data_IF_059936811112
#
_entry.id   IF_059936811112
#
_cell.length_a   1.000
_cell.length_b   1.000
_cell.length_c   1.000
_cell.angle_alpha   90.00
_cell.angle_beta   90.00
_cell.angle_gamma   90.00
#
_symmetry.space_group_name_H-M   'P 1'
#
loop_
_entity.id
_entity.type
_entity.pdbx_description
1 polymer ?
#
# COMPACT_ATOMS: atom_id res chain seq x y z
N UNK A 1 -52.72 36.58 10.24
CA UNK A 1 -53.11 35.44 10.52
C UNK A 1 -52.14 34.31 10.01
N UNK A 2 -51.27 33.97 10.73
CA UNK A 2 -50.33 33.04 10.15
C UNK A 2 -50.64 31.73 10.42
N UNK A 3 -50.38 30.85 10.11
CA UNK A 3 -50.83 29.65 10.05
C UNK A 3 -49.14 29.00 9.83
N UNK A 4 -48.52 28.64 11.26
CA UNK A 4 -47.42 27.65 11.44
C UNK A 4 -47.90 26.34 11.20
N UNK A 5 -47.25 26.09 10.15
CA UNK A 5 -47.10 24.25 9.67
C UNK A 5 -45.28 23.96 9.95
N UNK A 6 -45.35 23.36 11.44
CA UNK A 6 -44.28 22.44 12.00
C UNK A 6 -44.59 21.38 11.02
N UNK A 7 -43.18 21.20 10.48
CA UNK A 7 -42.95 19.63 9.78
C UNK A 7 -41.27 19.54 10.49
N UNK A 8 -41.19 18.74 11.73
CA UNK A 8 -40.19 18.02 11.94
C UNK A 8 -39.44 17.56 11.11
N UNK A 9 -38.77 17.27 9.96
CA UNK A 9 -37.68 16.53 9.40
C UNK A 9 -36.55 15.97 10.08
N UNK A 10 -36.44 14.49 10.72
CA UNK A 10 -34.93 14.22 10.82
C UNK A 10 -33.95 13.99 9.48
N UNK A 11 -33.59 14.71 9.65
CA UNK A 11 -32.36 14.80 8.67
C UNK A 11 -31.36 14.01 9.00
N UNK A 12 -32.03 12.60 8.42
CA UNK A 12 -30.26 11.68 8.04
C UNK A 12 -30.01 12.12 7.29
N UNK A 13 -28.74 12.47 7.17
CA UNK A 13 -27.86 12.55 6.28
C UNK A 13 -27.41 11.62 5.06
N UNK A 14 -28.47 11.71 4.19
CA UNK A 14 -28.61 11.07 2.70
C UNK A 14 -27.20 10.98 1.89
N UNK A 15 -26.28 10.91 2.19
CA UNK A 15 -25.23 10.94 1.28
C UNK A 15 -25.45 10.71 0.14
N UNK A 16 -25.44 11.34 -1.09
CA UNK A 16 -26.12 11.41 -2.30
C UNK A 16 -25.13 10.16 -2.92
N UNK A 17 -25.61 9.38 -3.40
CA UNK A 17 -25.20 8.41 -4.26
C UNK A 17 -24.52 8.58 -5.00
N UNK A 18 -23.46 8.58 -5.76
CA UNK A 18 -22.73 8.92 -6.89
C UNK A 18 -23.61 8.33 -8.18
N UNK A 19 -23.02 9.03 -9.15
CA UNK A 19 -23.85 9.43 -10.60
C UNK A 19 -23.98 7.46 -11.05
N UNK A 20 -24.04 7.15 -11.85
CA UNK A 20 -24.41 5.39 -12.43
C UNK A 20 -22.89 5.80 -13.42
N UNK A 21 -22.57 6.59 -13.76
CA UNK A 21 -20.89 7.33 -14.36
C UNK A 21 -20.06 6.75 -13.73
N UNK A 22 -20.15 7.77 -12.58
CA UNK A 22 -19.07 7.81 -11.37
C UNK A 22 -18.93 6.43 -11.07
N UNK A 23 -20.04 5.45 -10.58
CA UNK A 23 -19.90 4.13 -10.17
C UNK A 23 -18.79 3.01 -11.21
N UNK A 24 -19.34 3.50 -12.50
CA UNK A 24 -18.88 2.29 -13.17
C UNK A 24 -17.80 2.66 -13.57
N UNK A 25 -17.32 3.97 -13.68
CA UNK A 25 -15.67 4.38 -13.47
C UNK A 25 -14.72 3.56 -12.31
N UNK A 26 -15.58 3.87 -10.99
CA UNK A 26 -14.86 3.21 -9.85
C UNK A 26 -14.62 1.73 -9.39
N UNK A 27 -15.86 1.02 -10.25
CA UNK A 27 -15.96 -0.29 -10.56
C UNK A 27 -14.69 -1.00 -11.48
N UNK A 28 -14.81 0.11 -12.65
CA UNK A 28 -13.44 -0.29 -13.41
C UNK A 28 -12.09 -0.29 -12.99
N UNK A 29 -12.02 1.00 -12.17
CA UNK A 29 -10.84 1.35 -11.80
C UNK A 29 -10.71 -0.02 -10.68
N UNK A 30 -11.42 -0.28 -9.84
CA UNK A 30 -10.98 -1.43 -8.85
C UNK A 30 -10.92 -3.04 -9.68
N UNK A 31 -11.33 -3.03 -10.71
CA UNK A 31 -10.96 -4.03 -11.50
C UNK A 31 -9.74 -3.91 -11.93
N UNK A 32 -9.22 -2.93 -12.82
CA UNK A 32 -8.21 -2.89 -13.16
C UNK A 32 -7.24 -3.27 -12.44
N UNK A 33 -6.79 -2.64 -11.31
CA UNK A 33 -5.80 -2.86 -9.44
C UNK A 33 -6.01 -4.04 -9.51
N UNK A 34 -7.33 -4.84 -9.06
CA UNK A 34 -7.27 -5.78 -8.57
C UNK A 34 -6.84 -7.26 -9.87
N UNK A 35 -6.88 -6.83 -10.83
CA UNK A 35 -6.18 -7.72 -11.70
C UNK A 35 -4.64 -7.71 -12.06
N UNK A 36 -3.89 -6.54 -10.89
CA UNK A 36 -2.80 -6.42 -11.18
C UNK A 36 -2.01 -6.75 -9.82
N UNK A 37 -2.74 -7.29 -8.93
CA UNK A 37 -2.20 -8.07 -7.37
C UNK A 37 -0.72 -8.52 -7.84
N UNK A 38 -1.02 -9.41 -8.00
CA UNK A 38 0.09 -10.49 -8.48
C UNK A 38 1.15 -10.09 -9.85
N UNK A 39 1.25 -9.24 -10.44
CA UNK A 39 2.01 -8.85 -11.85
C UNK A 39 3.04 -8.56 -10.83
N UNK A 40 4.03 -8.89 -11.67
CA UNK A 40 5.99 -8.16 -11.21
C UNK A 40 6.81 -9.16 -10.86
N UNK A 41 7.81 -8.50 -10.45
CA UNK A 41 8.81 -10.01 -9.28
C UNK A 41 9.13 -9.23 -8.05
N UNK A 42 10.51 -9.43 -7.61
CA UNK A 42 11.30 -9.19 -6.69
C UNK A 42 11.20 -7.82 -6.35
N UNK A 43 11.79 -6.81 -7.44
CA UNK A 43 11.34 -4.83 -7.39
C UNK A 43 10.10 -4.88 -7.00
N UNK A 44 8.88 -5.13 -7.79
CA UNK A 44 7.59 -4.53 -7.26
C UNK A 44 7.44 -5.26 -5.89
N UNK A 45 7.56 -6.17 -5.47
CA UNK A 45 7.28 -6.74 -4.10
C UNK A 45 8.10 -6.13 -2.72
N UNK A 46 9.26 -6.10 -2.98
CA UNK A 46 9.89 -4.92 -2.40
C UNK A 46 9.67 -3.42 -2.37
N UNK A 47 9.54 -2.98 -3.42
CA UNK A 47 8.31 -1.51 -3.40
C UNK A 47 7.38 -1.45 -2.65
N UNK A 48 5.94 -2.62 -3.30
CA UNK A 48 4.83 -2.81 -2.64
C UNK A 48 5.57 -2.86 -0.72
N UNK A 49 5.90 -3.38 -0.29
CA UNK A 49 6.56 -3.60 1.49
C UNK A 49 7.19 -2.16 1.80
N UNK A 50 7.81 -1.44 1.20
CA UNK A 50 8.73 -0.58 1.28
C UNK A 50 7.43 0.79 1.69
N UNK A 51 6.72 0.33 0.87
CA UNK A 51 5.01 1.28 0.74
C UNK A 51 4.22 1.22 2.13
N UNK A 52 4.10 -0.20 2.37
CA UNK A 52 3.21 -0.66 3.26
C UNK A 52 3.68 -0.13 4.45
N UNK A 53 4.65 -0.49 4.82
CA UNK A 53 5.27 -0.13 6.19
C UNK A 53 5.03 1.24 6.50
N UNK A 54 5.79 1.82 5.38
CA UNK A 54 5.85 3.26 5.73
C UNK A 54 4.73 4.17 5.47
N UNK A 55 3.39 3.56 5.12
CA UNK A 55 2.14 3.78 5.24
C UNK A 55 1.64 3.31 6.61
N UNK A 56 1.54 2.34 7.20
CA UNK A 56 0.69 1.78 8.46
C UNK A 56 0.20 2.62 9.19
N UNK A 57 1.08 3.74 9.33
CA UNK A 57 0.73 4.61 10.74
C UNK A 57 -0.39 6.02 10.20
N UNK A 58 -0.44 6.11 8.66
CA UNK A 58 -0.69 7.31 7.79
C UNK A 58 0.01 8.53 7.92
N UNK A 59 1.23 8.36 8.50
CA UNK A 59 2.05 9.31 8.27
C UNK A 59 3.17 9.17 7.13
N UNK A 60 3.55 9.21 6.08
CA UNK A 60 4.79 9.32 5.20
C UNK A 60 5.49 10.26 5.58
N UNK A 61 6.62 10.13 6.60
CA UNK A 61 7.63 10.55 6.83
C UNK A 61 8.97 11.02 5.97
N UNK A 62 9.44 12.00 6.26
CA UNK A 62 10.50 12.37 5.42
C UNK A 62 11.82 11.10 5.33
N UNK A 63 12.23 10.83 6.51
CA UNK A 63 13.33 10.27 6.51
C UNK A 63 12.41 8.40 6.63
N UNK A 64 11.45 8.02 6.33
CA UNK A 64 11.21 6.62 5.53
C UNK A 64 11.16 6.44 4.40
N UNK A 65 10.91 7.30 3.59
CA UNK A 65 11.41 7.93 2.22
C UNK A 65 12.32 7.79 1.83
N UNK A 66 13.50 8.42 2.58
CA UNK A 66 14.87 8.25 2.91
C UNK A 66 15.31 6.94 3.05
N UNK A 67 14.94 6.16 3.49
CA UNK A 67 15.21 4.66 4.04
C UNK A 67 14.98 4.15 3.01
N UNK A 68 13.81 3.96 2.54
CA UNK A 68 13.53 3.56 1.03
C UNK A 68 14.16 3.76 -0.15
N UNK A 69 14.81 5.02 -0.05
CA UNK A 69 15.65 5.59 -1.28
C UNK A 69 17.13 4.61 -1.01
N UNK A 70 17.74 5.21 0.26
CA UNK A 70 18.87 4.12 0.37
C UNK A 70 19.09 2.70 0.23
N UNK A 71 17.60 2.20 0.69
CA UNK A 71 17.49 0.43 0.52
C UNK A 71 17.83 0.49 -0.98
N UNK A 72 16.72 0.90 -2.07
CA UNK A 72 17.01 1.44 -3.25
C UNK A 72 17.98 1.08 -4.26
N UNK A 73 18.92 2.16 -3.54
CA UNK A 73 20.54 2.68 -4.16
C UNK A 73 21.67 1.78 -3.70
N UNK A 74 21.24 0.39 -2.74
CA UNK A 74 22.45 -0.03 -1.62
C UNK A 74 22.06 -1.24 -2.13
N UNK A 75 20.64 -2.19 -2.33
CA UNK A 75 19.87 -3.23 -2.88
C UNK A 75 20.67 -3.41 -3.83
N UNK A 76 22.05 -4.80 -4.34
CA UNK A 76 22.64 -4.79 -5.56
C UNK A 76 21.26 -5.23 -7.11
N UNK A 77 20.22 -5.57 -6.49
CA UNK A 77 18.98 -5.83 -7.67
C UNK A 77 18.16 -4.63 -7.95
N UNK A 78 17.96 -3.49 -6.75
CA UNK A 78 17.11 -2.70 -7.04
C UNK A 78 17.92 -1.14 -7.93
N UNK A 79 18.91 -1.11 -7.34
CA UNK A 79 20.19 -0.02 -7.48
C UNK A 79 20.72 0.34 -8.94
N UNK A 80 19.93 -0.66 -9.91
CA UNK A 80 19.65 -0.52 -11.56
C UNK A 80 18.63 0.08 -12.11
N UNK A 81 17.27 0.32 -10.96
CA UNK A 81 16.54 0.71 -11.48
C UNK A 81 16.91 2.43 -11.51
N UNK A 82 16.01 2.76 -12.77
CA UNK A 82 16.26 4.20 -12.84
C UNK A 82 15.13 5.02 -11.80
N UNK A 83 15.54 6.31 -11.51
CA UNK A 83 14.90 7.23 -10.25
C UNK A 83 12.76 7.26 -11.29
N UNK A 84 13.26 7.32 -12.18
CA UNK A 84 12.23 7.68 -13.10
C UNK A 84 11.47 6.23 -13.28
N UNK A 85 11.68 4.92 -13.20
CA UNK A 85 11.24 3.70 -13.08
C UNK A 85 10.65 3.43 -11.73
N UNK A 86 11.36 3.49 -11.07
CA UNK A 86 11.25 3.61 -9.46
C UNK A 86 9.80 4.57 -9.05
N UNK A 87 9.87 5.63 -9.71
CA UNK A 87 8.41 6.23 -9.23
C UNK A 87 7.33 5.78 -9.62
N UNK A 88 7.42 5.49 -11.39
CA UNK A 88 6.70 5.00 -11.94
C UNK A 88 6.10 3.30 -11.13
N UNK A 89 7.05 2.77 -10.70
CA UNK A 89 6.35 1.69 -10.13
C UNK A 89 5.71 1.85 -8.84
N UNK A 90 6.17 2.53 -8.10
CA UNK A 90 5.99 3.18 -6.31
C UNK A 90 4.81 3.21 -6.80
N UNK A 91 4.49 4.46 -7.73
CA UNK A 91 3.15 5.09 -7.81
C UNK A 91 1.71 3.56 -8.06
N UNK A 92 2.07 2.66 -9.10
CA UNK A 92 1.33 1.46 -9.59
C UNK A 92 0.85 0.69 -7.79
N UNK A 93 2.23 0.46 -7.48
CA UNK A 93 2.26 -0.19 -6.49
C UNK A 93 1.31 0.48 -5.14
N UNK A 94 1.36 1.37 -4.80
CA UNK A 94 0.76 2.53 -3.90
C UNK A 94 -0.98 2.67 -3.96
N UNK A 95 -1.25 2.33 -6.03
CA UNK A 95 -2.65 2.20 -6.00
C UNK A 95 -3.19 1.09 -5.89
N UNK A 96 -2.11 -0.07 -6.06
CA UNK A 96 -2.59 -1.92 -5.63
C UNK A 96 -2.96 -1.58 -4.47
N UNK A 97 -1.87 -0.77 -3.54
CA UNK A 97 -2.20 -0.95 -1.62
C UNK A 97 -3.40 -0.29 -1.24
N UNK A 98 -3.88 0.87 -1.96
CA UNK A 98 -5.09 1.42 -1.39
C UNK A 98 -6.06 0.88 -2.23
N UNK A 99 -6.11 -0.16 -2.90
CA UNK A 99 -7.18 -0.70 -3.52
C UNK A 99 -7.53 -1.98 -2.55
N UNK A 100 -7.00 -2.72 -2.51
CA UNK A 100 -6.93 -3.32 -1.34
C UNK A 100 -5.86 -4.30 -0.59
N UNK A 101 -5.29 -3.33 0.28
CA UNK A 101 -4.08 -3.95 1.36
C UNK A 101 -3.75 -5.15 1.81
N UNK A 102 -4.61 -6.16 2.22
CA UNK A 102 -4.54 -7.38 2.56
C UNK A 102 -4.06 -8.05 1.52
N UNK A 103 -5.42 -8.19 0.40
CA UNK A 103 -4.96 -9.00 -1.32
C UNK A 103 -3.68 -8.83 -1.71
N UNK A 104 -3.09 -7.48 -1.54
CA UNK A 104 -1.91 -7.02 -2.24
C UNK A 104 -0.40 -7.87 -1.19
N UNK A 105 -0.86 -7.81 0.06
CA UNK A 105 0.59 -8.40 0.55
C UNK A 105 0.46 -9.56 0.66
N UNK A 106 -1.02 -10.68 0.58
CA UNK A 106 -1.30 -11.97 0.72
C UNK A 106 -0.22 -12.53 -1.06
N UNK A 107 -0.50 -11.30 -2.12
CA UNK A 107 0.23 -11.49 -3.24
C UNK A 107 1.82 -11.66 -3.26
N UNK A 108 2.79 -11.36 -2.31
CA UNK A 108 3.88 -11.23 -1.81
C UNK A 108 4.56 -12.60 -2.35
N UNK A 109 3.71 -13.59 -1.61
CA UNK A 109 4.83 -15.26 -2.17
C UNK A 109 4.75 -15.38 -3.57
N UNK A 110 3.75 -14.98 -4.00
CA UNK A 110 3.83 -15.08 -5.70
C UNK A 110 4.85 -14.36 -6.08
N UNK A 111 4.77 -13.35 -5.75
CA UNK A 111 6.06 -12.38 -6.70
C UNK A 111 7.45 -12.63 -6.04
N UNK A 112 7.59 -13.39 -4.55
CA UNK A 112 8.99 -13.56 -4.04
C UNK A 112 8.98 -15.05 -4.33
N UNK A 113 9.26 -15.72 -5.07
CA UNK A 113 9.11 -16.92 -5.74
C UNK A 113 10.52 -17.90 -4.94
N UNK A 114 11.66 -16.98 -4.57
CA UNK A 114 12.58 -17.80 -3.84
C UNK A 114 12.75 -17.74 -2.39
N UNK A 115 13.22 -18.65 -1.44
CA UNK A 115 13.50 -18.71 -0.12
C UNK A 115 14.43 -16.88 -0.51
N UNK A 116 15.29 -16.79 -0.97
CA UNK A 116 16.58 -15.55 -0.96
C UNK A 116 15.34 -14.54 -0.70
N UNK A 117 14.15 -14.76 -2.27
CA UNK A 117 13.99 -13.37 -2.50
C UNK A 117 12.81 -12.67 -1.19
N UNK A 118 12.38 -13.87 -0.89
CA UNK A 118 11.44 -13.74 0.75
C UNK A 118 12.26 -12.95 1.72
N UNK A 119 13.46 -14.01 2.04
CA UNK A 119 14.54 -13.23 3.10
C UNK A 119 15.00 -11.39 3.04
N UNK A 120 15.25 -11.30 1.71
CA UNK A 120 15.80 -10.31 1.61
C UNK A 120 14.35 -8.77 1.15
N UNK A 121 13.01 -9.70 0.96
CA UNK A 121 12.51 -8.47 1.08
C UNK A 121 11.60 -8.49 2.89
N UNK A 122 11.83 -9.54 3.77
CA UNK A 122 11.90 -9.35 4.94
C UNK A 122 12.80 -8.42 5.96
N UNK A 123 13.97 -8.64 5.17
CA UNK A 123 15.17 -7.41 5.40
C UNK A 123 14.64 -5.76 5.30
N UNK A 124 14.20 -5.82 3.81
CA UNK A 124 13.55 -4.55 3.60
C UNK A 124 12.57 -4.09 4.18
N UNK A 125 11.55 -5.22 4.72
CA UNK A 125 10.38 -4.64 5.71
C UNK A 125 11.18 -4.34 6.91
N UNK A 126 12.01 -4.88 7.65
CA UNK A 126 12.36 -4.47 8.82
C UNK A 126 13.41 -3.35 8.87
N UNK A 127 14.34 -2.91 7.72
CA UNK A 127 14.95 -1.78 8.01
C UNK A 127 13.95 -1.04 7.84
N UNK A 128 12.61 -0.56 6.83
CA UNK A 128 12.14 0.12 6.88
C UNK A 128 11.15 0.77 8.22
N UNK A 129 10.66 0.07 8.84
CA UNK A 129 9.97 -0.27 9.82
C UNK A 129 11.31 0.72 11.65
N UNK A 130 12.54 -0.11 11.14
CA UNK A 130 13.45 0.36 12.26
C UNK A 130 13.92 1.79 11.94
N UNK A 131 13.45 2.22 10.54
CA UNK A 131 13.75 3.28 10.35
C UNK A 131 14.08 4.85 11.10
N UNK A 132 12.76 4.81 11.66
CA UNK A 132 12.38 6.06 13.29
C UNK A 132 12.99 5.40 14.67
N UNK A 133 13.16 6.15 15.41
CA UNK A 133 13.49 5.56 16.63
C UNK A 133 13.09 4.52 17.39
N UNK A 134 11.27 4.52 16.86
CA UNK A 134 10.23 4.00 17.82
C UNK A 134 9.55 3.52 16.50
N UNK A 135 9.22 2.19 16.54
CA UNK A 135 8.67 1.51 15.69
C UNK A 135 6.86 1.67 16.42
N UNK A 136 6.17 2.00 15.46
CA UNK A 136 4.80 1.97 15.93
C UNK A 136 3.84 0.53 15.99
N UNK A 137 3.12 0.83 16.93
CA UNK A 137 2.00 -0.35 16.68
C UNK A 137 1.39 -0.74 15.58
N UNK A 138 1.13 -0.23 14.82
CA UNK A 138 0.59 -0.68 13.46
C UNK A 138 1.34 -1.24 12.45
N UNK A 139 3.01 -0.60 12.39
CA UNK A 139 3.67 -1.08 11.92
C UNK A 139 4.25 -2.53 12.47
N UNK A 140 4.46 -2.92 13.36
CA UNK A 140 4.90 -3.94 14.38
C UNK A 140 3.50 -4.66 13.64
N UNK A 141 2.58 -4.28 13.87
CA UNK A 141 1.19 -5.56 13.35
C UNK A 141 1.57 -6.09 12.02
N UNK A 142 1.76 -4.87 11.13
CA UNK A 142 1.98 -4.73 9.86
C UNK A 142 3.35 -5.89 9.07
N UNK A 143 3.99 -5.37 10.10
CA UNK A 143 5.79 -6.56 10.04
C UNK A 143 5.57 -7.85 10.28
N UNK A 144 4.54 -8.44 10.93
CA UNK A 144 4.32 -9.95 11.83
C UNK A 144 3.56 -10.32 10.58
N UNK A 145 2.25 -9.66 10.02
CA UNK A 145 1.55 -9.94 8.75
C UNK A 145 2.38 -10.61 7.86
N UNK A 146 3.65 -9.54 7.26
CA UNK A 146 4.07 -10.16 6.26
C UNK A 146 4.97 -11.03 6.64
N UNK A 147 5.78 -11.18 7.65
CA UNK A 147 6.45 -12.18 8.19
C UNK A 147 5.84 -13.43 7.87
N UNK A 148 4.55 -13.75 8.30
CA UNK A 148 3.82 -14.82 8.77
C UNK A 148 3.47 -15.14 6.74
N UNK A 149 3.34 -14.48 5.96
CA UNK A 149 3.06 -14.62 4.58
C UNK A 149 4.86 -14.99 3.78
N UNK A 150 5.73 -14.35 4.26
CA UNK A 150 6.98 -15.20 4.00
C UNK A 150 7.79 -15.93 4.70
N UNK A 151 7.38 -17.41 4.82
CA UNK A 151 7.74 -18.34 5.22
C UNK A 151 9.57 -18.50 4.72
N UNK A 152 10.42 -18.19 5.34
CA UNK A 152 11.75 -18.29 5.00
C UNK A 152 12.30 -19.60 5.40
#
# INVERSE_FOLDING_TARGET
MFKSGTTSGNGEAVTPEPAEDVEAAIKQDTALWMSKMEEGGFPEAAIRVMLAVSGADHAFDKREYQAAEKIVKRNPRLRFIKLEEFREKAKIQARILQTDLDLALKALPVMATTEKDRTEILEIARNIAAADEVIQDEEAKLLETIEGLLPV
#
